data_IF_941160182996
#
_entry.id   IF_941160182996
#
_cell.length_a   1.000
_cell.length_b   1.000
_cell.length_c   1.000
_cell.angle_alpha   90.00
_cell.angle_beta   90.00
_cell.angle_gamma   90.00
#
_symmetry.space_group_name_H-M   'P 1'
#
loop_
_entity.id
_entity.type
_entity.pdbx_description
1 polymer ?
#
# COMPACT_ATOMS: atom_id res chain seq x y z
N UNK A 1 7.47 -25.38 5.57
CA UNK A 1 6.06 -25.52 5.31
C UNK A 1 5.92 -25.83 4.04
N UNK A 2 5.27 -26.05 3.55
CA UNK A 2 4.64 -26.28 2.00
C UNK A 2 3.73 -25.03 2.02
N UNK A 3 3.62 -23.93 0.57
CA UNK A 3 2.51 -22.85 0.37
C UNK A 3 1.32 -23.34 1.17
N UNK A 4 0.62 -24.43 0.34
CA UNK A 4 -0.60 -24.53 0.70
C UNK A 4 -0.86 -24.68 2.50
N UNK A 5 0.29 -24.94 3.46
CA UNK A 5 0.32 -25.41 4.81
C UNK A 5 0.18 -23.48 5.46
N UNK A 6 1.02 -22.86 4.83
CA UNK A 6 0.91 -21.17 5.12
C UNK A 6 -0.31 -20.70 4.53
N UNK A 7 -0.33 -20.55 3.88
CA UNK A 7 -1.86 -19.88 2.93
C UNK A 7 -2.92 -20.95 3.96
N UNK A 8 -3.13 -22.08 4.30
CA UNK A 8 -4.43 -22.37 4.94
C UNK A 8 -4.43 -22.27 6.57
N UNK A 9 -2.64 -22.12 7.41
CA UNK A 9 -2.63 -20.96 8.32
C UNK A 9 -3.07 -19.43 8.70
N UNK A 10 -2.66 -19.39 7.66
CA UNK A 10 -2.93 -17.25 7.52
C UNK A 10 -4.62 -17.42 7.84
N UNK A 11 -4.88 -18.34 6.43
CA UNK A 11 -6.71 -18.12 6.56
C UNK A 11 -7.31 -18.22 7.45
N UNK A 12 -6.57 -19.69 8.29
CA UNK A 12 -7.34 -20.22 9.88
C UNK A 12 -7.27 -18.70 10.57
N UNK A 13 -5.73 -18.41 10.91
CA UNK A 13 -5.54 -17.35 11.72
C UNK A 13 -6.51 -15.64 11.46
N UNK A 14 -6.50 -15.45 10.36
CA UNK A 14 -6.98 -14.38 9.80
C UNK A 14 -8.34 -14.71 10.74
N UNK A 15 -9.38 -15.07 10.01
CA UNK A 15 -10.71 -15.79 10.92
C UNK A 15 -10.51 -16.12 12.21
N UNK A 16 -9.69 -16.64 13.21
CA UNK A 16 -9.59 -16.67 14.53
C UNK A 16 -9.46 -15.20 15.28
N UNK A 17 -8.64 -14.56 14.68
CA UNK A 17 -8.28 -13.13 14.89
C UNK A 17 -9.52 -12.44 14.34
N UNK A 18 -10.00 -12.07 13.53
CA UNK A 18 -11.24 -11.83 13.13
C UNK A 18 -12.24 -11.64 13.93
N UNK A 19 -12.69 -13.16 14.39
CA UNK A 19 -13.76 -12.77 15.28
C UNK A 19 -12.87 -12.68 17.04
N UNK A 20 -11.71 -13.04 17.57
CA UNK A 20 -11.84 -12.05 18.30
C UNK A 20 -11.93 -10.88 18.43
N UNK A 21 -11.54 -10.14 17.44
CA UNK A 21 -11.74 -8.35 17.27
C UNK A 21 -13.68 -8.58 17.27
N UNK A 22 -14.26 -8.96 16.62
CA UNK A 22 -15.76 -8.92 16.49
C UNK A 22 -16.33 -9.37 18.29
N UNK A 23 -15.66 -10.14 18.86
CA UNK A 23 -16.29 -10.91 19.57
C UNK A 23 -15.60 -9.78 20.90
N UNK A 24 -14.80 -9.40 21.01
CA UNK A 24 -13.98 -8.60 22.33
C UNK A 24 -13.55 -6.92 22.11
N UNK A 25 -12.82 -6.64 21.24
CA UNK A 25 -12.27 -5.64 20.95
C UNK A 25 -13.12 -4.26 20.15
N UNK A 26 -14.35 -5.12 19.18
CA UNK A 26 -14.80 -4.00 18.51
C UNK A 26 -14.31 -2.88 17.44
N UNK A 27 -12.94 -3.00 17.32
CA UNK A 27 -11.88 -2.64 15.92
C UNK A 27 -12.54 -3.04 14.98
N UNK A 28 -12.26 -1.62 14.08
CA UNK A 28 -11.92 -1.84 12.35
C UNK A 28 -11.89 -3.12 12.12
N UNK A 29 -11.86 -3.77 11.07
CA UNK A 29 -11.53 -5.20 11.00
C UNK A 29 -10.38 -5.45 11.01
N UNK A 30 -9.38 -4.60 10.13
CA UNK A 30 -7.70 -4.13 9.56
C UNK A 30 -7.15 -4.40 10.78
N UNK A 31 -7.98 -3.42 11.59
CA UNK A 31 -7.03 -2.99 12.18
C UNK A 31 -6.76 -3.54 13.71
N UNK A 32 -8.29 -3.81 13.86
CA UNK A 32 -8.57 -5.21 14.94
C UNK A 32 -7.42 -6.49 15.41
N UNK A 33 -7.50 -7.08 13.64
CA UNK A 33 -6.98 -8.07 13.31
C UNK A 33 -5.34 -7.96 13.47
N UNK A 34 -4.79 -6.70 13.32
CA UNK A 34 -3.07 -6.48 13.51
C UNK A 34 -3.27 -6.09 14.91
N UNK A 35 -3.83 -5.71 16.08
CA UNK A 35 -3.70 -5.27 17.57
C UNK A 35 -3.59 -6.46 17.58
N UNK A 36 -4.77 -7.90 17.22
CA UNK A 36 -4.90 -9.23 18.15
C UNK A 36 -3.24 -9.86 17.97
N UNK A 37 -3.05 -9.78 16.28
CA UNK A 37 -1.93 -10.64 15.81
C UNK A 37 -0.46 -9.98 16.53
N UNK A 38 -0.67 -8.16 16.72
CA UNK A 38 0.50 -7.77 17.40
C UNK A 38 0.53 -8.39 19.29
N UNK A 39 -0.80 -8.02 19.87
CA UNK A 39 -0.96 -9.20 21.53
C UNK A 39 -0.91 -10.19 21.55
N UNK A 40 -0.95 -10.76 20.35
CA UNK A 40 -0.31 -12.45 20.43
C UNK A 40 1.15 -12.95 20.01
N UNK A 41 2.07 -12.04 19.32
CA UNK A 41 3.06 -12.26 19.28
C UNK A 41 3.62 -11.25 20.25
N UNK A 42 3.36 -10.25 20.58
CA UNK A 42 4.31 -10.08 22.39
C UNK A 42 3.97 -10.92 23.40
N UNK A 43 3.33 -11.49 23.51
CA UNK A 43 2.55 -12.79 24.47
C UNK A 43 3.77 -14.25 24.17
N UNK A 44 3.77 -14.27 22.83
CA UNK A 44 4.73 -15.37 23.19
C UNK A 44 6.36 -15.04 23.06
N UNK A 45 6.99 -13.69 22.40
CA UNK A 45 8.12 -12.98 23.19
C UNK A 45 8.37 -13.12 24.46
N UNK A 46 7.10 -12.20 25.33
CA UNK A 46 7.26 -12.30 27.01
C UNK A 46 7.19 -13.61 27.23
N UNK A 47 6.51 -14.51 26.96
CA UNK A 47 6.40 -15.95 28.08
C UNK A 47 8.14 -16.66 27.57
N UNK A 48 8.43 -16.27 26.37
CA UNK A 48 10.07 -16.70 26.04
C UNK A 48 10.73 -16.35 26.85
N UNK A 49 10.86 -14.66 27.18
CA UNK A 49 11.74 -13.98 28.16
C UNK A 49 11.64 -15.12 29.85
N UNK A 50 10.55 -15.43 29.67
CA UNK A 50 10.08 -16.02 31.34
C UNK A 50 10.38 -17.43 31.49
N UNK A 51 10.17 -18.16 29.77
CA UNK A 51 10.90 -19.75 30.28
C UNK A 51 11.74 -19.56 28.99
N UNK A 52 12.51 -19.46 28.71
CA UNK A 52 13.71 -19.41 27.35
C UNK A 52 13.83 -21.06 26.92
N UNK A 53 13.29 -22.10 27.91
CA UNK A 53 13.73 -23.19 27.50
C UNK A 53 12.65 -23.78 26.31
N UNK A 54 11.39 -23.31 26.52
CA UNK A 54 10.42 -23.13 25.42
C UNK A 54 10.65 -23.45 23.82
N UNK A 55 11.78 -22.13 23.82
CA UNK A 55 12.40 -21.94 22.03
C UNK A 55 10.87 -21.17 21.93
N UNK A 56 9.90 -20.83 21.69
CA UNK A 56 8.47 -20.54 21.56
C UNK A 56 8.82 -19.38 20.26
N UNK A 57 9.44 -18.32 20.73
CA UNK A 57 9.70 -17.35 19.58
C UNK A 57 10.80 -17.57 18.75
N UNK A 58 11.68 -18.16 18.97
CA UNK A 58 12.87 -19.15 18.19
C UNK A 58 11.99 -20.38 16.73
N UNK A 59 10.80 -20.64 17.55
CA UNK A 59 10.17 -21.50 16.55
C UNK A 59 9.25 -20.57 15.91
N UNK A 60 8.65 -19.53 16.33
CA UNK A 60 7.55 -18.90 15.35
C UNK A 60 8.60 -17.79 14.66
N UNK A 61 9.87 -17.27 15.11
CA UNK A 61 10.76 -16.09 14.26
C UNK A 61 11.00 -17.22 13.06
N UNK A 62 11.43 -18.68 13.26
CA UNK A 62 11.87 -19.57 12.11
C UNK A 62 10.60 -19.67 10.97
N UNK A 63 9.41 -19.42 11.52
CA UNK A 63 8.02 -20.36 10.67
C UNK A 63 7.60 -18.61 10.00
N UNK A 64 7.71 -17.22 10.15
CA UNK A 64 7.96 -16.19 10.31
C UNK A 64 8.80 -16.13 8.75
N UNK A 65 10.20 -16.27 9.47
CA UNK A 65 11.15 -15.76 8.62
C UNK A 65 11.04 -17.12 6.96
N UNK A 66 10.66 -17.78 7.62
CA UNK A 66 10.40 -19.03 6.34
C UNK A 66 8.91 -18.84 5.41
N UNK A 67 8.02 -17.58 6.33
CA UNK A 67 7.38 -16.96 5.15
C UNK A 67 8.34 -15.85 4.18
N UNK A 68 8.11 -16.03 2.77
CA UNK A 68 9.19 -14.82 1.88
C UNK A 68 7.56 -13.75 2.10
N UNK A 69 7.73 -13.20 2.90
CA UNK A 69 6.34 -11.80 3.27
C UNK A 69 6.61 -11.14 2.04
N UNK A 70 7.85 -10.64 1.70
CA UNK A 70 8.54 -10.06 0.53
C UNK A 70 7.49 -10.50 -0.79
N UNK A 71 7.91 -11.35 -1.30
CA UNK A 71 7.08 -12.12 -2.27
C UNK A 71 5.55 -12.72 -2.03
N UNK A 72 5.32 -13.11 -0.98
CA UNK A 72 3.77 -13.25 -0.91
C UNK A 72 3.05 -11.76 -1.29
N UNK A 73 3.30 -10.86 -0.64
CA UNK A 73 3.05 -9.52 -0.64
C UNK A 73 2.84 -9.06 -2.10
N UNK A 74 4.28 -8.99 -2.93
CA UNK A 74 4.62 -8.21 -3.91
C UNK A 74 4.01 -8.73 -5.29
N UNK A 75 4.64 -10.22 -5.45
CA UNK A 75 4.19 -10.97 -6.49
C UNK A 75 2.87 -11.63 -6.42
N UNK A 76 2.38 -11.71 -5.26
CA UNK A 76 1.15 -12.76 -4.86
C UNK A 76 -0.21 -11.98 -4.80
N UNK A 77 -0.30 -10.57 -3.89
CA UNK A 77 -1.47 -10.36 -3.29
C UNK A 77 -1.17 -8.68 -3.78
N UNK A 78 -0.58 -8.07 -3.89
CA UNK A 78 -0.73 -6.71 -4.21
C UNK A 78 -1.34 -6.41 -5.45
N UNK A 79 -1.00 -7.09 -6.75
CA UNK A 79 -1.95 -6.71 -7.91
C UNK A 79 -3.28 -6.92 -7.72
N UNK A 80 -4.01 -7.77 -7.18
CA UNK A 80 -5.02 -8.11 -6.65
C UNK A 80 -5.64 -6.93 -5.58
N UNK A 81 -4.90 -6.47 -4.63
CA UNK A 81 -5.54 -5.71 -3.43
C UNK A 81 -5.56 -4.27 -4.66
N UNK A 82 -4.66 -3.87 -5.64
CA UNK A 82 -4.45 -3.07 -6.48
C UNK A 82 -5.76 -2.85 -7.47
N UNK A 83 -5.84 -3.91 -7.77
CA UNK A 83 -7.09 -3.96 -8.89
C UNK A 83 -8.76 -4.05 -8.01
N UNK A 84 -8.49 -4.57 -7.16
CA UNK A 84 -9.71 -4.68 -5.99
C UNK A 84 -10.07 -3.12 -5.89
N UNK A 85 -8.90 -2.31 -5.27
CA UNK A 85 -8.97 -1.30 -4.79
C UNK A 85 -9.34 -0.06 -5.56
N UNK A 86 -8.85 -0.22 -7.18
CA UNK A 86 -9.27 0.47 -8.44
C UNK A 86 -11.01 0.11 -8.62
N UNK A 87 -11.29 -1.25 -8.50
CA UNK A 87 -12.09 -1.69 -9.77
C UNK A 87 -13.67 -0.80 -8.53
N UNK A 88 -13.69 -0.49 -7.04
CA UNK A 88 -14.77 -0.20 -6.40
C UNK A 88 -14.22 1.88 -6.55
N UNK A 89 -13.27 2.29 -7.46
CA UNK A 89 -13.41 3.55 -8.03
C UNK A 89 -14.25 4.20 -8.74
N UNK A 90 -15.42 4.78 -8.79
CA UNK A 90 -16.06 5.52 -9.72
C UNK A 90 -15.42 6.71 -10.43
N UNK A 91 -14.96 6.52 -11.44
CA UNK A 91 -14.25 6.75 -12.12
C UNK A 91 -14.57 8.60 -12.83
N UNK A 92 -15.91 8.34 -12.40
CA UNK A 92 -16.82 9.87 -12.76
C UNK A 92 -16.22 10.85 -11.04
N UNK A 93 -16.31 10.57 -10.45
CA UNK A 93 -15.84 10.94 -9.28
C UNK A 93 -14.50 11.04 -9.17
N UNK A 94 -13.47 10.24 -9.86
CA UNK A 94 -12.30 10.67 -9.88
C UNK A 94 -12.00 11.62 -10.74
N UNK A 95 -12.27 11.52 -11.87
CA UNK A 95 -12.45 12.36 -13.00
C UNK A 95 -12.62 13.78 -12.79
N UNK A 96 -13.47 14.35 -11.60
CA UNK A 96 -13.83 15.49 -10.89
C UNK A 96 -12.77 15.73 -9.90
N UNK A 97 -12.23 15.02 -9.46
CA UNK A 97 -10.94 15.18 -8.52
C UNK A 97 -9.68 14.99 -9.15
N UNK A 98 -9.23 14.32 -10.47
CA UNK A 98 -7.95 14.34 -11.17
C UNK A 98 -6.99 14.76 -10.89
N UNK A 99 -7.22 16.33 -10.78
CA UNK A 99 -5.72 17.70 -10.77
C UNK A 99 -5.25 16.86 -9.26
N UNK A 100 -6.10 16.94 -8.24
CA UNK A 100 -5.36 16.54 -7.06
C UNK A 100 -5.23 15.41 -6.88
N UNK A 101 -5.63 14.66 -7.26
CA UNK A 101 -5.00 13.14 -7.01
C UNK A 101 -4.02 13.16 -7.62
N UNK A 102 -3.70 13.40 -8.97
CA UNK A 102 -2.44 13.04 -9.81
C UNK A 102 -1.17 14.18 -9.18
N UNK A 103 -1.61 15.42 -8.96
CA UNK A 103 -0.35 15.95 -8.15
C UNK A 103 -0.16 15.56 -6.88
N UNK A 104 -0.93 14.81 -6.01
CA UNK A 104 -0.63 14.13 -4.92
C UNK A 104 0.09 12.91 -4.74
N UNK A 105 -0.77 11.94 -5.99
CA UNK A 105 -0.01 11.14 -6.26
C UNK A 105 1.99 11.19 -6.76
N UNK A 106 1.91 11.88 -7.49
CA UNK A 106 3.22 12.39 -7.87
C UNK A 106 4.42 13.42 -7.05
N UNK A 107 4.14 14.56 -6.92
CA UNK A 107 4.55 15.70 -6.49
C UNK A 107 4.87 15.31 -4.84
N UNK A 108 3.16 15.04 -4.11
CA UNK A 108 3.10 14.82 -3.00
C UNK A 108 4.22 13.36 -2.89
N UNK A 109 4.49 12.55 -3.68
CA UNK A 109 5.19 11.29 -3.16
C UNK A 109 6.43 11.58 -3.57
N UNK A 110 7.26 12.63 -4.20
CA UNK A 110 8.11 12.69 -4.71
C UNK A 110 8.82 13.65 -3.53
N UNK A 111 7.87 14.84 -3.24
CA UNK A 111 8.07 15.13 -1.47
C UNK A 111 8.33 14.53 -0.27
N UNK A 112 7.40 13.70 -0.04
CA UNK A 112 7.41 12.80 0.50
C UNK A 112 8.92 12.30 0.84
N UNK A 113 8.75 11.39 -0.06
CA UNK A 113 10.62 10.64 -0.20
C UNK A 113 11.47 11.16 -0.08
N UNK A 114 11.57 12.71 -0.68
CA UNK A 114 13.02 13.90 -0.43
C UNK A 114 12.70 14.00 0.68
N UNK A 115 11.78 14.95 2.10
CA UNK A 115 10.97 14.98 2.90
C UNK A 115 11.99 13.98 3.99
N UNK A 116 11.48 12.43 3.69
CA UNK A 116 12.38 11.57 4.83
C UNK A 116 13.33 10.81 4.34
N UNK A 117 13.65 10.91 3.07
CA UNK A 117 15.01 10.78 2.85
C UNK A 117 16.03 11.56 3.37
N UNK A 118 16.12 12.99 3.11
CA UNK A 118 17.12 14.26 3.56
C UNK A 118 17.08 13.86 5.76
N UNK A 119 15.92 14.06 6.37
CA UNK A 119 15.60 13.61 7.12
C UNK A 119 16.40 12.67 7.89
N UNK A 120 15.56 11.31 7.81
CA UNK A 120 16.57 10.28 8.16
C UNK A 120 17.87 9.90 7.86
N UNK A 121 18.32 10.71 6.47
CA UNK A 121 19.72 10.59 6.46
C UNK A 121 20.87 11.58 7.24
N UNK A 122 20.38 12.84 8.15
CA UNK A 122 20.75 13.70 8.42
C UNK A 122 20.79 13.04 10.14
N UNK A 123 19.67 12.53 10.51
CA UNK A 123 19.88 12.05 11.80
C UNK A 123 20.39 10.70 11.98
N UNK A 124 20.43 9.60 11.12
CA UNK A 124 20.82 8.47 10.96
C UNK A 124 22.42 8.24 10.68
N UNK A 125 22.84 9.15 9.98
CA UNK A 125 24.35 9.34 9.14
C UNK A 125 24.39 8.14 7.69
N UNK A 126 22.90 7.32 7.57
CA UNK A 126 22.39 6.48 6.45
C UNK A 126 23.12 7.49 5.51
N UNK A 127 23.79 6.49 4.05
CA UNK A 127 23.67 7.55 3.16
C UNK A 127 22.61 7.81 2.34
N UNK A 128 22.51 8.92 1.61
CA UNK A 128 21.05 9.80 1.37
C UNK A 128 20.57 8.69 0.41
N UNK A 129 21.30 8.25 -0.48
CA UNK A 129 20.64 7.45 -1.80
C UNK A 129 19.74 6.07 -0.84
N UNK A 130 20.48 5.85 0.22
CA UNK A 130 19.62 4.59 1.08
C UNK A 130 18.56 4.83 1.77
N UNK A 131 18.87 6.47 1.72
CA UNK A 131 17.90 7.57 3.05
C UNK A 131 16.43 7.74 1.95
N UNK A 132 16.93 7.69 0.56
CA UNK A 132 15.84 8.15 -0.59
C UNK A 132 15.03 6.66 -0.64
N UNK A 133 15.90 5.76 0.04
CA UNK A 133 15.13 4.22 -0.76
C UNK A 133 13.83 4.37 0.38
N UNK A 134 14.07 4.52 1.65
CA UNK A 134 13.42 4.30 2.49
C UNK A 134 12.45 5.57 3.21
N UNK A 135 12.57 6.97 1.94
CA UNK A 135 11.54 8.00 1.42
C UNK A 135 10.55 7.37 1.25
N UNK A 136 11.04 6.56 -0.33
CA UNK A 136 10.50 6.54 -0.89
C UNK A 136 9.12 4.81 -0.61
N UNK A 137 9.43 3.57 -0.20
CA UNK A 137 8.93 2.73 0.56
C UNK A 137 8.17 3.22 1.83
N UNK A 138 7.86 4.22 2.64
CA UNK A 138 7.05 5.30 3.72
C UNK A 138 6.36 6.12 2.75
N UNK A 139 6.35 6.41 1.33
CA UNK A 139 6.36 7.24 0.52
C UNK A 139 4.41 7.33 1.03
N UNK A 140 3.97 5.30 0.32
CA UNK A 140 2.67 4.59 -0.18
C UNK A 140 1.80 4.93 1.22
N UNK A 141 0.12 4.92 0.95
CA UNK A 141 -0.41 5.07 2.36
C UNK A 141 -1.35 4.35 1.44
N UNK A 142 -1.88 3.22 2.62
CA UNK A 142 -3.26 2.70 2.58
C UNK A 142 -4.44 3.13 2.30
N UNK A 143 -5.30 2.77 1.72
CA UNK A 143 -6.80 3.23 1.41
C UNK A 143 -7.96 2.28 2.68
N UNK A 144 -7.57 1.44 2.57
CA UNK A 144 -8.27 0.62 2.88
C UNK A 144 -8.65 0.53 4.66
N UNK A 145 -7.56 0.54 5.33
CA UNK A 145 -7.36 1.02 6.38
C UNK A 145 -7.88 2.22 6.67
N UNK A 146 -7.98 3.19 6.50
CA UNK A 146 -8.74 4.59 6.21
C UNK A 146 -9.88 4.62 5.94
N UNK A 147 -10.57 4.02 4.92
CA UNK A 147 -11.81 3.90 4.88
C UNK A 147 -12.89 3.25 5.60
N UNK A 148 -12.24 2.50 5.62
CA UNK A 148 -12.67 1.19 6.57
C UNK A 148 -13.29 1.99 8.29
N UNK A 149 -12.21 2.67 8.41
CA UNK A 149 -12.70 3.68 9.96
C UNK A 149 -13.66 4.87 9.64
N UNK A 150 -13.44 6.13 8.40
CA UNK A 150 -13.90 6.83 8.02
C UNK A 150 -14.73 6.82 7.31
N UNK A 151 -15.85 5.99 7.19
CA UNK A 151 -17.42 5.20 7.17
C UNK A 151 -18.46 6.21 8.12
N UNK A 152 -17.58 5.99 9.34
CA UNK A 152 -18.57 6.10 10.54
C UNK A 152 -18.17 7.77 10.58
N UNK A 153 -17.55 8.39 9.99
CA UNK A 153 -17.54 9.89 9.67
C UNK A 153 -18.20 10.98 8.78
N UNK A 154 -19.05 9.80 8.45
CA UNK A 154 -20.05 10.66 6.97
C UNK A 154 -19.00 11.93 6.25
N UNK A 155 -18.29 11.44 5.88
CA UNK A 155 -17.25 12.58 5.56
C UNK A 155 -17.95 12.72 4.21
N UNK A 156 -17.56 14.11 3.49
CA UNK A 156 -17.92 14.88 2.51
C UNK A 156 -17.49 13.76 1.04
N UNK A 157 -18.36 13.00 -0.19
CA UNK A 157 -17.35 12.19 -1.34
C UNK A 157 -16.55 12.98 -1.61
N UNK A 158 -16.73 13.84 -2.13
CA UNK A 158 -14.92 14.51 -2.51
C UNK A 158 -13.79 14.26 -2.08
N UNK A 159 -13.96 14.32 -0.62
CA UNK A 159 -12.87 14.00 0.41
C UNK A 159 -12.82 12.31 0.04
N UNK A 160 -13.53 11.69 0.11
CA UNK A 160 -13.45 10.21 -0.08
C UNK A 160 -12.55 9.93 -1.24
N UNK A 161 -13.40 10.46 -2.19
CA UNK A 161 -12.47 9.97 -3.48
C UNK A 161 -10.91 10.73 -3.91
N UNK A 162 -11.05 11.97 -2.91
CA UNK A 162 -9.16 12.01 -3.35
C UNK A 162 -8.61 11.28 -2.37
N UNK A 163 -9.04 10.81 -0.78
CA UNK A 163 -8.02 9.63 -0.41
C UNK A 163 -8.19 8.45 -0.91
N UNK A 164 -9.36 8.06 -1.66
CA UNK A 164 -8.85 6.39 -1.93
C UNK A 164 -8.34 6.56 -3.24
N UNK A 165 -8.39 7.72 -4.25
CA UNK A 165 -7.83 8.02 -5.53
C UNK A 165 -5.87 8.38 -4.98
N UNK A 166 -5.95 9.03 -4.42
CA UNK A 166 -4.76 9.78 -3.73
C UNK A 166 -3.71 8.21 -3.42
N UNK A 167 -4.14 7.32 -2.73
CA UNK A 167 -3.47 6.10 -2.21
C UNK A 167 -3.47 5.34 -3.41
N UNK A 168 -4.34 5.10 -4.15
CA UNK A 168 -4.82 3.95 -5.16
C UNK A 168 -3.59 4.17 -6.41
N UNK A 169 -3.19 5.81 -6.61
CA UNK A 169 -1.63 6.18 -7.47
C UNK A 169 -0.51 5.90 -6.58
N UNK A 170 -0.45 6.25 -5.22
CA UNK A 170 0.64 6.69 -4.75
C UNK A 170 1.05 5.02 -4.51
N UNK A 171 0.61 4.37 -4.35
CA UNK A 171 1.14 2.93 -4.31
C UNK A 171 1.76 2.44 -5.45
N UNK A 172 1.12 2.48 -6.50
CA UNK A 172 1.69 2.72 -7.71
C UNK A 172 2.76 3.11 -8.14
N UNK A 173 2.78 4.89 -8.40
CA UNK A 173 4.03 5.68 -8.34
C UNK A 173 5.14 5.30 -7.27
N UNK A 174 4.89 5.01 -6.30
CA UNK A 174 5.86 4.94 -4.84
C UNK A 174 7.27 3.80 -5.11
N UNK A 175 5.67 2.63 -5.63
CA UNK A 175 6.66 1.11 -5.83
C UNK A 175 7.66 1.61 -7.46
N UNK A 176 7.33 2.30 -8.12
CA UNK A 176 8.43 2.83 -9.18
C UNK A 176 9.47 3.49 -8.62
N UNK A 177 8.86 4.69 -8.27
CA UNK A 177 10.06 5.13 -7.40
C UNK A 177 11.12 4.67 -6.62
N UNK A 178 10.71 3.72 -5.86
CA UNK A 178 11.46 2.59 -5.13
C UNK A 178 12.31 1.55 -5.83
N UNK A 179 11.82 0.92 -6.85
CA UNK A 179 12.93 0.86 -7.82
C UNK A 179 14.23 1.36 -8.58
N UNK A 180 13.69 2.31 -9.04
CA UNK A 180 14.47 3.62 -9.68
C UNK A 180 15.67 3.89 -8.65
N UNK A 181 15.07 4.16 -6.96
CA UNK A 181 15.98 4.73 -6.19
C UNK A 181 16.93 2.98 -5.80
N UNK A 182 16.46 1.94 -5.79
CA UNK A 182 17.39 0.95 -5.29
C UNK A 182 18.27 0.66 -5.89
N UNK A 183 17.51 0.57 -7.70
CA UNK A 183 18.64 0.83 -9.05
C UNK A 183 19.77 0.94 -8.68
N UNK A 184 19.67 2.43 -8.40
CA UNK A 184 20.75 3.55 -8.12
C UNK A 184 21.58 3.10 -6.62
N UNK A 185 20.80 3.16 -5.18
CA UNK A 185 21.58 2.62 -4.47
C UNK A 185 22.32 1.39 -4.17
N UNK A 186 21.81 0.58 -5.26
CA UNK A 186 22.41 -0.91 -4.80
C UNK A 186 22.77 -1.50 -6.12
N UNK A 187 23.77 -0.78 -7.04
CA UNK A 187 24.04 -1.36 -8.40
C UNK A 187 24.75 -2.51 -8.46
N UNK A 188 25.39 -3.29 -7.75
CA UNK A 188 25.75 -4.42 -7.65
C UNK A 188 24.51 -5.49 -7.97
N UNK A 189 23.01 -5.11 -7.92
CA UNK A 189 21.84 -6.14 -8.29
C UNK A 189 20.98 -6.19 -9.47
N UNK A 190 21.77 -4.99 -10.12
CA UNK A 190 21.28 -4.23 -11.30
C UNK A 190 21.30 -5.46 -12.69
N UNK A 191 22.24 -6.44 -11.85
CA UNK A 191 22.34 -8.03 -12.77
C UNK A 191 20.55 -8.61 -13.09
N UNK A 192 19.52 -8.87 -12.37
CA UNK A 192 18.58 -9.74 -11.57
C UNK A 192 17.32 -9.13 -12.14
N UNK A 193 17.35 -7.96 -12.80
CA UNK A 193 16.10 -7.68 -13.34
C UNK A 193 15.78 -6.24 -13.70
N UNK A 194 16.91 -5.35 -14.46
CA UNK A 194 16.84 -4.12 -15.19
C UNK A 194 17.52 -4.26 -16.61
N UNK A 195 16.99 -5.34 -17.72
CA UNK A 195 17.63 -5.57 -19.23
C UNK A 195 17.28 -4.72 -19.51
N UNK A 196 17.90 -2.84 -19.39
CA UNK A 196 17.81 -2.36 -19.94
C UNK A 196 19.05 -1.54 -19.89
N UNK A 197 20.28 -1.18 -20.32
CA UNK A 197 21.55 -0.84 -19.72
C UNK A 197 21.53 0.19 -19.29
N UNK A 198 22.54 0.41 -17.68
CA UNK A 198 22.54 1.60 -17.26
C UNK A 198 24.53 1.85 -18.21
N UNK A 199 24.58 2.21 -18.82
CA UNK A 199 25.41 2.14 -19.75
C UNK A 199 26.53 3.02 -18.83
N UNK A 200 27.23 2.36 -18.02
CA UNK A 200 28.55 2.88 -17.18
C UNK A 200 29.35 4.50 -17.23
N UNK A 201 28.41 4.99 -18.41
CA UNK A 201 29.08 6.20 -18.81
C UNK A 201 27.92 7.26 -19.90
N UNK A 202 26.91 6.73 -19.27
CA UNK A 202 25.20 7.40 -19.20
C UNK A 202 24.94 8.46 -18.08
N UNK A 203 24.42 9.39 -18.35
CA UNK A 203 23.91 10.43 -17.22
C UNK A 203 22.73 9.44 -16.38
N UNK A 204 23.27 9.04 -15.02
CA UNK A 204 22.66 8.31 -14.38
C UNK A 204 20.77 9.03 -14.08
N UNK A 205 20.93 10.69 -14.38
CA UNK A 205 19.69 10.90 -14.34
C UNK A 205 18.91 10.87 -15.53
N UNK A 206 19.05 10.91 -16.60
CA UNK A 206 18.75 10.38 -17.41
C UNK A 206 17.85 9.10 -17.53
N UNK A 207 18.51 7.69 -17.64
CA UNK A 207 18.79 6.30 -16.74
C UNK A 207 17.31 6.40 -16.00
N UNK A 208 17.35 7.02 -14.76
CA UNK A 208 16.18 7.05 -13.68
C UNK A 208 15.05 7.48 -14.29
N UNK A 209 15.33 8.68 -15.44
CA UNK A 209 14.23 8.85 -16.49
C UNK A 209 13.35 8.18 -16.94
N UNK A 210 14.48 7.90 -17.92
CA UNK A 210 14.03 7.02 -18.70
C UNK A 210 13.29 5.58 -18.02
N UNK A 211 13.85 4.81 -16.96
CA UNK A 211 13.18 3.58 -16.43
C UNK A 211 11.86 4.12 -15.94
N UNK A 212 11.78 5.08 -15.15
CA UNK A 212 10.40 6.14 -14.64
C UNK A 212 9.43 6.19 -16.02
N UNK A 213 9.59 6.33 -16.84
CA UNK A 213 8.66 6.89 -17.79
C UNK A 213 8.40 5.43 -18.40
N UNK A 214 9.18 4.03 -18.79
CA UNK A 214 9.33 2.57 -19.25
C UNK A 214 8.16 2.07 -17.88
N UNK A 215 8.48 2.25 -17.10
CA UNK A 215 7.77 1.41 -16.16
C UNK A 215 6.65 2.53 -15.74
N UNK A 216 6.00 3.30 -15.68
CA UNK A 216 4.74 4.31 -15.38
C UNK A 216 3.83 3.95 -16.55
N UNK A 217 4.77 4.61 -17.60
CA UNK A 217 3.89 4.84 -18.82
C UNK A 217 3.25 3.26 -19.68
N UNK A 218 4.41 2.74 -19.47
CA UNK A 218 4.42 1.36 -20.11
C UNK A 218 3.12 0.43 -19.21
N UNK A 219 3.20 0.57 -18.07
CA UNK A 219 2.42 -0.27 -17.22
C UNK A 219 0.94 0.24 -17.35
N UNK A 220 1.05 1.81 -17.53
CA UNK A 220 -0.50 2.19 -17.54
C UNK A 220 -1.16 1.91 -19.05
N UNK A 221 -0.62 1.98 -19.90
CA UNK A 221 -0.51 1.74 -21.65
C UNK A 221 -0.94 0.24 -21.54
N UNK A 222 -0.27 -0.55 -20.70
CA UNK A 222 -0.56 -2.46 -21.08
C UNK A 222 -2.28 -2.19 -19.93
N UNK A 223 -1.67 -1.72 -18.74
CA UNK A 223 -3.35 -2.22 -17.92
C UNK A 223 -4.62 -1.83 -18.34
N UNK A 224 -4.08 -0.18 -19.27
CA UNK A 224 -5.26 0.05 -20.65
C UNK A 224 -5.78 -0.67 -21.62
N UNK A 225 -4.47 -1.33 -22.29
CA UNK A 225 -5.05 -1.69 -23.44
C UNK A 225 -5.14 -3.72 -23.04
N UNK A 226 -4.81 -4.07 -21.84
CA UNK A 226 -5.79 -5.41 -21.51
C UNK A 226 -7.03 -5.25 -20.97
N UNK A 227 -7.21 -4.34 -19.96
CA UNK A 227 -8.77 -4.07 -19.55
C UNK A 227 -9.39 -4.11 -20.73
N UNK A 228 -9.34 -3.51 -21.64
CA UNK A 228 -10.08 -3.14 -23.00
C UNK A 228 -10.28 -4.14 -23.37
N UNK A 229 -9.31 -5.14 -23.83
CA UNK A 229 -9.61 -5.94 -24.14
C UNK A 229 -10.80 -7.00 -23.30
N UNK A 230 -10.31 -7.94 -22.47
CA UNK A 230 -11.10 -8.19 -21.56
C UNK A 230 -12.20 -7.92 -21.38
N UNK A 231 -12.53 -6.34 -21.70
CA UNK A 231 -14.12 -5.35 -21.54
C UNK A 231 -14.63 -5.53 -22.88
N UNK A 232 -13.78 -5.89 -24.14
CA UNK A 232 -14.66 -6.41 -25.17
C UNK A 232 -14.82 -7.99 -25.19
N UNK A 233 -14.37 -8.82 -25.01
CA UNK A 233 -14.83 -10.02 -24.75
C UNK A 233 -15.87 -10.25 -23.92
N UNK A 234 -15.98 -9.69 -22.68
CA UNK A 234 -17.26 -9.71 -21.61
C UNK A 234 -18.46 -9.33 -22.17
N UNK A 235 -18.39 -8.27 -23.35
CA UNK A 235 -19.64 -7.38 -23.69
C UNK A 235 -20.22 -8.89 -24.08
N UNK A 236 -19.62 -9.93 -25.05
CA UNK A 236 -20.20 -11.20 -25.85
C UNK A 236 -20.11 -12.32 -24.98
N UNK A 237 -20.30 -12.42 -23.63
CA UNK A 237 -20.72 -12.91 -22.77
C UNK A 237 -21.86 -12.55 -21.99
N UNK A 238 -22.78 -13.61 -21.43
CA UNK A 238 -23.87 -13.33 -20.40
C UNK A 238 -23.78 -14.60 -19.46
N UNK A 239 -22.48 -14.60 -18.85
CA UNK A 239 -22.25 -15.58 -17.78
C UNK A 239 -21.13 -15.25 -16.65
N UNK A 240 -21.61 -15.05 -15.01
CA UNK A 240 -21.39 -14.32 -14.59
C UNK A 240 -20.03 -15.01 -14.29
N UNK A 241 -20.11 -16.53 -13.78
CA UNK A 241 -18.85 -17.08 -13.65
C UNK A 241 -17.55 -16.73 -14.46
N UNK A 242 -17.49 -16.54 -15.90
CA UNK A 242 -17.03 -17.10 -16.92
C UNK A 242 -16.67 -15.12 -16.69
N UNK A 243 -16.99 -14.35 -16.37
CA UNK A 243 -16.88 -12.92 -16.26
C UNK A 243 -16.04 -12.78 -15.23
N UNK A 244 -16.38 -13.22 -13.90
CA UNK A 244 -15.48 -13.50 -12.77
C UNK A 244 -14.03 -13.86 -13.05
N UNK A 245 -14.29 -14.79 -13.53
CA UNK A 245 -13.13 -16.03 -14.23
C UNK A 245 -11.85 -15.00 -15.22
N UNK A 246 -12.88 -13.88 -15.93
CA UNK A 246 -11.99 -12.86 -16.95
C UNK A 246 -11.10 -12.24 -15.98
N UNK A 247 -11.86 -11.41 -14.94
CA UNK A 247 -11.46 -10.39 -14.16
C UNK A 247 -10.40 -10.99 -13.22
N UNK A 248 -10.11 -12.11 -12.67
CA UNK A 248 -9.50 -12.71 -12.04
C UNK A 248 -7.93 -12.92 -12.86
N UNK A 249 -8.40 -13.65 -14.20
CA UNK A 249 -7.21 -13.77 -15.51
C UNK A 249 -6.73 -12.49 -15.36
N UNK A 250 -7.18 -11.28 -15.81
CA UNK A 250 -6.86 -10.38 -15.95
C UNK A 250 -5.49 -9.49 -14.94
N UNK A 251 -5.87 -9.66 -13.52
CA UNK A 251 -5.15 -9.33 -12.36
C UNK A 251 -4.07 -10.09 -12.11
N UNK A 252 -4.20 -11.68 -12.37
CA UNK A 252 -2.84 -12.30 -12.27
C UNK A 252 -2.36 -12.14 -13.59
N UNK A 253 -3.01 -12.68 -14.76
CA UNK A 253 -2.09 -12.68 -16.11
C UNK A 253 -1.63 -11.48 -16.22
N UNK A 254 -2.23 -10.66 -16.38
CA UNK A 254 -2.44 -9.01 -16.87
C UNK A 254 -0.98 -8.61 -15.52
N UNK A 255 -0.81 -8.77 -14.58
CA UNK A 255 0.45 -8.58 -13.39
C UNK A 255 2.05 -9.23 -13.83
N UNK A 256 1.90 -10.84 -14.26
CA UNK A 256 2.99 -11.31 -14.61
C UNK A 256 3.11 -11.32 -15.94
N UNK A 257 2.27 -10.95 -17.26
CA UNK A 257 2.57 -10.03 -17.91
C UNK A 257 3.45 -8.32 -18.39
N UNK A 258 2.99 -7.70 -17.37
CA UNK A 258 3.72 -6.70 -16.78
C UNK A 258 5.39 -7.04 -16.44
N UNK A 259 5.36 -7.76 -15.01
CA UNK A 259 6.61 -8.26 -14.76
C UNK A 259 7.32 -8.67 -15.86
N UNK A 260 6.99 -9.73 -16.98
CA UNK A 260 7.88 -9.83 -17.89
C UNK A 260 8.10 -8.72 -19.20
N UNK A 261 7.19 -8.24 -19.21
CA UNK A 261 7.43 -7.30 -20.01
C UNK A 261 8.60 -5.89 -19.42
N UNK A 262 8.48 -5.71 -18.40
CA UNK A 262 9.61 -5.34 -17.19
C UNK A 262 8.88 -3.50 -17.57
N UNK A 263 7.60 -3.49 -17.13
CA UNK A 263 6.75 -2.53 -16.86
C UNK A 263 6.02 -2.69 -15.36
N UNK A 264 5.40 -1.63 -14.70
CA UNK A 264 5.15 -1.53 -13.86
C UNK A 264 3.69 -2.49 -13.23
N UNK A 265 3.99 -3.66 -13.21
CA UNK A 265 2.64 -4.54 -12.25
C UNK A 265 1.31 -4.02 -11.73
N UNK A 266 2.00 -3.27 -10.84
CA UNK A 266 0.76 -2.17 -10.10
C UNK A 266 0.41 -0.96 -10.26
N UNK A 267 0.56 -0.04 -11.52
CA UNK A 267 0.16 0.65 -12.55
C UNK A 267 -0.86 -0.54 -13.41
N UNK A 268 -0.25 -1.29 -14.07
CA UNK A 268 -1.05 -1.79 -14.80
C UNK A 268 -1.92 -2.46 -14.27
N UNK A 269 -2.35 -2.78 -12.75
CA UNK A 269 -3.44 -2.97 -12.17
C UNK A 269 -4.68 -2.28 -11.44
N UNK A 270 -4.01 -1.10 -11.58
CA UNK A 270 -4.62 0.17 -11.31
C UNK A 270 -5.43 0.11 -12.46
N UNK A 271 -4.96 0.37 -13.38
CA UNK A 271 -5.12 1.16 -14.75
C UNK A 271 -6.69 0.13 -15.34
N UNK A 272 -6.01 -1.15 -15.18
CA UNK A 272 -6.94 -2.08 -15.51
C UNK A 272 -8.20 -2.42 -14.85
N UNK A 273 -8.03 -2.28 -13.65
CA UNK A 273 -9.02 -2.20 -12.64
C UNK A 273 -9.93 -0.89 -12.91
N UNK A 274 -9.43 0.27 -12.69
CA UNK A 274 -10.87 1.59 -13.00
C UNK A 274 -11.43 1.45 -14.34
N UNK A 275 -10.45 0.67 -15.55
CA UNK A 275 -11.26 0.36 -16.39
C UNK A 275 -12.77 -0.16 -16.75
N UNK A 276 -12.39 -1.72 -16.13
CA UNK A 276 -13.60 -2.60 -15.72
C UNK A 276 -14.39 -2.59 -14.74
N UNK A 277 -13.80 -1.43 -13.70
CA UNK A 277 -14.97 -0.87 -12.41
C UNK A 277 -15.98 0.19 -12.98
N UNK A 278 -15.44 1.00 -14.29
CA UNK A 278 -16.17 2.00 -15.16
C UNK A 278 -16.82 1.51 -15.91
N UNK A 279 -16.20 0.97 -16.77
CA UNK A 279 -16.55 0.99 -18.32
C UNK A 279 -17.28 -0.58 -18.70
N UNK A 280 -16.73 -1.84 -17.79
CA UNK A 280 -17.04 -2.91 -17.67
C UNK A 280 -18.59 -2.48 -17.19
N UNK A 281 -18.94 -2.53 -15.92
CA UNK A 281 -19.49 -1.59 -15.09
C UNK A 281 -21.10 -1.45 -15.77
N UNK A 282 -20.93 -0.09 -16.88
CA UNK A 282 -22.19 0.64 -17.26
C UNK A 282 -22.38 -0.18 -18.60
N UNK A 283 -21.39 -0.80 -19.19
CA UNK A 283 -21.73 -1.14 -20.62
C UNK A 283 -21.86 -2.22 -21.26
N UNK A 284 -21.02 -3.32 -20.31
CA UNK A 284 -20.53 -4.56 -20.57
C UNK A 284 -21.14 -5.84 -19.60
N UNK A 285 -21.88 -5.52 -18.67
CA UNK A 285 -22.10 -6.24 -17.77
C UNK A 285 -23.24 -6.37 -17.59
N UNK A 286 -24.40 -7.26 -17.46
CA UNK A 286 -26.10 -7.40 -16.57
C UNK A 286 -25.84 -6.80 -15.29
N UNK A 287 -27.17 -6.37 -14.92
CA UNK A 287 -27.11 -6.11 -13.42
C UNK A 287 -26.65 -7.00 -12.29
N UNK A 288 -26.95 -8.11 -12.44
CA UNK A 288 -26.91 -9.69 -11.99
C UNK A 288 -25.37 -10.02 -11.94
N UNK A 289 -25.00 -9.99 -12.88
CA UNK A 289 -23.10 -10.25 -13.41
C UNK A 289 -22.47 -9.37 -12.68
N UNK A 290 -22.88 -7.81 -12.74
CA UNK A 290 -22.10 -6.74 -11.65
C UNK A 290 -21.97 -7.21 -10.84
N UNK A 291 -23.42 -7.54 -9.94
CA UNK A 291 -23.37 -7.87 -8.42
C UNK A 291 -22.51 -8.87 -7.84
N UNK A 292 -22.70 -9.43 -8.90
CA UNK A 292 -21.37 -10.95 -8.34
C UNK A 292 -20.26 -10.60 -8.53
N UNK A 293 -19.39 -10.09 -9.44
CA UNK A 293 -18.00 -9.72 -9.87
C UNK A 293 -17.97 -8.17 -8.45
N UNK A 294 -18.79 -7.59 -8.28
CA UNK A 294 -18.35 -6.35 -7.07
C UNK A 294 -18.56 -7.12 -6.01
N UNK A 295 -19.10 -8.51 -5.18
CA UNK A 295 -19.53 -8.41 -4.26
C UNK A 295 -18.39 -9.75 -4.35
N UNK A 296 -17.45 -10.16 -5.58
CA UNK A 296 -16.54 -11.06 -5.25
C UNK A 296 -15.21 -10.64 -4.73
N UNK A 297 -14.49 -9.54 -5.88
CA UNK A 297 -13.97 -8.57 -5.65
C UNK A 297 -13.76 -8.27 -4.13
N UNK A 298 -15.10 -7.57 -3.49
CA UNK A 298 -15.08 -7.28 -2.20
C UNK A 298 -14.60 -8.24 -1.12
N UNK A 299 -14.95 -9.04 -1.09
CA UNK A 299 -14.70 -10.32 -0.55
C UNK A 299 -13.19 -11.03 -0.64
N UNK A 300 -12.54 -10.93 -1.69
CA UNK A 300 -11.12 -10.79 -1.75
C UNK A 300 -10.83 -9.69 -1.32
N UNK A 301 -11.02 -8.80 -1.57
CA UNK A 301 -10.09 -7.36 -1.00
C UNK A 301 -9.81 -7.73 0.63
N UNK A 302 -11.01 -7.71 0.94
CA UNK A 302 -11.48 -7.76 2.61
C UNK A 302 -10.48 -9.16 3.09
N UNK A 303 -10.54 -10.07 2.80
CA UNK A 303 -9.81 -11.49 2.76
C UNK A 303 -8.22 -11.13 2.79
N UNK A 304 -7.71 -10.61 1.60
CA UNK A 304 -6.25 -10.37 1.51
C UNK A 304 -5.58 -9.16 2.56
N UNK A 305 -6.85 -8.18 2.62
CA UNK A 305 -6.49 -7.31 3.48
C UNK A 305 -6.52 -8.04 5.15
N UNK A 306 -7.03 -8.80 5.35
CA UNK A 306 -7.26 -9.32 6.52
C UNK A 306 -5.73 -10.53 6.79
N UNK A 307 -5.03 -10.92 5.96
CA UNK A 307 -4.00 -11.58 5.86
C UNK A 307 -3.14 -10.79 5.89
N UNK A 308 -2.61 -9.40 4.78
CA UNK A 308 -1.98 -8.75 5.09
C UNK A 308 -1.89 -8.00 6.70
N UNK A 309 -2.99 -7.29 7.33
CA UNK A 309 -2.46 -6.91 8.72
C UNK A 309 -2.31 -7.93 9.56
N UNK A 310 -2.39 -9.60 9.73
CA UNK A 310 -2.49 -10.64 10.38
C UNK A 310 -0.76 -10.24 10.29
N UNK A 311 -0.02 -10.50 8.93
CA UNK A 311 1.18 -10.93 8.82
C UNK A 311 1.76 -9.46 9.15
N UNK A 312 1.71 -8.36 9.52
CA UNK A 312 2.27 -7.38 9.34
C UNK A 312 2.48 -7.42 11.18
N UNK A 313 1.24 -8.05 12.16
CA UNK A 313 1.55 -7.96 13.36
C UNK A 313 2.42 -9.43 13.53
N UNK A 314 2.46 -10.23 12.80
CA UNK A 314 3.59 -11.31 12.93
C UNK A 314 4.91 -10.82 12.84
N UNK A 315 5.52 -9.69 11.63
CA UNK A 315 6.50 -9.42 11.48
C UNK A 315 7.74 -8.85 12.69
N UNK A 316 6.91 -8.49 14.03
CA UNK A 316 7.41 -8.17 14.88
C UNK A 316 8.84 -8.88 15.44
N UNK A 317 8.63 -10.47 15.34
CA UNK A 317 9.64 -10.96 15.08
C UNK A 317 10.94 -10.86 14.70
N UNK A 318 10.79 -10.53 13.26
CA UNK A 318 11.62 -9.61 12.51
C UNK A 318 12.70 -8.40 12.79
N UNK A 319 12.02 -7.89 13.81
CA UNK A 319 12.68 -6.27 14.07
C UNK A 319 13.71 -6.14 14.89
N UNK A 320 14.54 -5.67 15.25
CA UNK A 320 15.52 -5.32 15.77
C UNK A 320 15.05 -4.20 17.02
N UNK A 321 15.81 -4.79 18.55
CA UNK A 321 15.02 -4.25 19.62
C UNK A 321 16.61 -3.70 19.55
N UNK A 322 17.23 -3.03 19.51
CA UNK A 322 18.21 -2.06 19.67
C UNK A 322 17.60 -0.39 19.66
N UNK A 323 17.98 0.00 21.13
CA UNK A 323 17.87 1.22 21.62
C UNK A 323 18.24 2.36 20.52
N UNK A 324 19.39 2.25 19.62
CA UNK A 324 20.08 3.22 18.88
C UNK A 324 18.95 3.29 17.41
N UNK A 325 18.09 1.63 16.83
CA UNK A 325 17.79 1.39 16.02
C UNK A 325 15.85 2.31 16.33
N UNK A 326 15.77 1.69 17.35
CA UNK A 326 14.00 2.81 18.12
C UNK A 326 14.27 3.67 18.01
N UNK A 327 14.95 4.48 18.98
CA UNK A 327 15.28 6.31 18.33
C UNK A 327 15.12 6.53 17.44
N UNK A 328 15.79 5.73 16.09
CA UNK A 328 15.60 6.25 14.66
C UNK A 328 13.91 6.13 14.15
N UNK A 329 13.54 5.11 14.69
CA UNK A 329 12.09 4.71 14.27
C UNK A 329 11.35 5.93 15.05
N UNK A 330 11.45 6.25 16.13
CA UNK A 330 10.87 7.26 16.55
C UNK A 330 10.62 8.55 16.04
N UNK A 331 11.90 8.91 15.62
CA UNK A 331 12.19 10.08 14.56
C UNK A 331 11.83 10.28 13.15
N UNK A 332 11.38 8.89 13.06
CA UNK A 332 10.87 8.40 11.58
C UNK A 332 9.21 8.77 11.74
N UNK A 333 9.00 8.59 12.83
CA UNK A 333 7.13 8.89 12.87
C UNK A 333 6.98 10.28 12.56
N UNK A 334 8.15 10.91 13.46
CA UNK A 334 7.73 12.38 13.50
C UNK A 334 8.05 13.17 11.97
N UNK A 335 8.60 12.15 11.28
CA UNK A 335 9.10 12.80 9.85
C UNK A 335 8.36 12.52 8.62
N UNK A 336 7.67 11.20 8.92
CA UNK A 336 6.50 10.82 7.97
C UNK A 336 5.25 11.66 8.06
N UNK A 337 5.24 11.83 9.40
CA UNK A 337 3.90 12.74 9.23
C UNK A 337 4.29 14.34 9.15
N UNK A 338 5.42 14.85 9.18
CA UNK A 338 6.34 16.04 8.57
C UNK A 338 5.85 16.00 7.01
N UNK A 339 6.32 14.96 6.57
CA UNK A 339 6.45 14.58 5.44
C UNK A 339 5.60 14.47 4.40
N UNK A 340 4.53 13.87 5.16
CA UNK A 340 2.72 13.86 4.46
C UNK A 340 1.94 15.00 4.90
N UNK A 341 2.45 15.95 6.08
CA UNK A 341 2.29 17.03 5.55
C UNK A 341 2.46 18.18 4.60
N UNK A 342 3.62 18.28 4.41
CA UNK A 342 4.12 18.69 3.07
C UNK A 342 3.42 18.13 2.12
N UNK A 343 3.64 16.55 1.59
CA UNK A 343 3.20 16.38 0.45
C UNK A 343 1.81 16.39 0.50
N UNK A 344 0.93 16.80 1.09
CA UNK A 344 -0.85 17.49 1.25
C UNK A 344 -0.50 18.19 1.02
N UNK A 345 0.03 19.36 1.86
CA UNK A 345 0.00 21.09 1.69
C UNK A 345 0.25 21.85 0.25
N UNK A 346 1.15 21.21 0.46
CA UNK A 346 1.99 21.82 -1.23
C UNK A 346 1.03 21.77 -2.28
N UNK A 347 0.58 20.51 -2.95
CA UNK A 347 -0.39 20.34 -3.55
C UNK A 347 -1.81 21.16 -3.71
N UNK A 348 -2.20 21.15 -2.36
CA UNK A 348 -3.60 22.50 -1.61
C UNK A 348 -3.62 23.50 -2.25
N UNK A 349 -1.93 24.12 -1.65
CA UNK A 349 -1.26 25.69 -2.08
C UNK A 349 -1.39 25.56 -2.87
N UNK A 350 -0.82 24.99 -4.19
CA UNK A 350 -0.31 25.26 -5.59
C UNK A 350 -1.69 25.20 -6.08
N UNK A 351 -2.76 24.34 -5.91
CA UNK A 351 -4.10 24.83 -6.46
C UNK A 351 -5.51 25.46 -5.86
N UNK A 352 -4.94 25.86 -4.82
CA UNK A 352 -5.84 27.01 -3.97
C UNK A 352 -5.98 28.56 -4.58
N UNK A 353 -5.47 29.23 -5.54
CA UNK A 353 -5.99 30.28 -6.59
C UNK A 353 -6.80 29.79 -7.49
N UNK A 354 -6.58 28.46 -8.03
CA UNK A 354 -7.79 27.65 -9.13
C UNK A 354 -9.06 27.17 -8.70
N UNK A 355 -8.87 26.70 -7.56
CA UNK A 355 -9.83 25.38 -6.95
C UNK A 355 -10.12 25.69 -5.19
N UNK A 356 -11.10 26.05 -4.89
CA UNK A 356 -11.65 25.93 -3.26
C UNK A 356 -11.54 24.73 -2.66
N UNK A 357 -10.91 24.93 -1.33
CA UNK A 357 -10.62 23.41 -0.34
C UNK A 357 -11.48 24.03 0.89
N UNK A 358 -12.13 23.20 1.29
CA UNK A 358 -12.31 23.14 3.09
C UNK A 358 -11.31 23.18 3.76
N UNK A 359 -11.50 23.72 4.93
CA UNK A 359 -10.84 23.76 6.01
C UNK A 359 -10.03 22.61 6.30
N UNK A 360 -11.10 21.58 6.79
CA UNK A 360 -10.30 20.11 7.24
C UNK A 360 -9.75 19.18 6.08
N UNK A 361 -9.24 20.35 4.85
CA UNK A 361 -9.02 18.68 3.32
C UNK A 361 -7.43 18.50 4.20
N UNK A 362 -6.62 19.53 4.62
CA UNK A 362 -5.06 19.20 4.77
C UNK A 362 -5.02 18.82 6.04
N UNK A 363 -5.58 18.90 7.12
CA UNK A 363 -5.69 17.44 8.39
C UNK A 363 -6.34 16.06 8.44
N UNK A 364 -7.70 16.45 7.49
CA UNK A 364 -7.66 14.99 7.65
C UNK A 364 -7.11 14.18 5.75
N UNK A 365 -7.06 14.65 5.14
CA UNK A 365 -5.69 14.04 4.25
C UNK A 365 -4.07 13.74 4.97
N UNK A 366 -3.58 14.96 5.45
CA UNK A 366 -2.61 14.26 6.66
C UNK A 366 -2.36 13.42 7.27
N UNK A 367 -3.84 13.80 8.46
CA UNK A 367 -3.74 12.13 9.41
C UNK A 367 -4.60 11.51 8.96
N UNK A 368 -5.27 11.15 8.11
CA UNK A 368 -5.88 9.79 7.56
C UNK A 368 -4.71 9.56 6.08
N UNK A 369 -3.64 9.80 6.27
CA UNK A 369 -3.03 8.99 5.29
C UNK A 369 -1.90 7.92 5.84
N UNK A 370 -3.07 6.55 6.16
CA UNK A 370 -2.19 5.75 6.55
C UNK A 370 -1.38 5.01 5.83
N UNK A 371 -0.25 4.28 6.86
CA UNK A 371 0.47 3.32 5.83
C UNK A 371 0.36 2.15 6.06
N UNK A 372 0.24 1.33 4.53
CA UNK A 372 0.07 0.45 4.43
C UNK A 372 1.72 -0.63 4.58
N UNK A 373 0.91 -2.19 4.73
CA UNK A 373 1.89 -3.38 4.90
C UNK A 373 2.70 -3.21 3.43
N UNK A 374 2.75 -2.46 2.21
CA UNK A 374 3.38 -2.74 1.04
C UNK A 374 4.36 -1.45 1.38
N UNK A 375 4.87 -1.35 2.38
CA UNK A 375 5.73 -0.14 3.33
C UNK A 375 6.73 -1.31 4.03
N UNK A 376 5.80 -2.29 4.46
CA UNK A 376 6.70 -3.17 5.41
C UNK A 376 7.58 -4.64 4.51
N UNK A 377 7.22 -4.79 3.54
CA UNK A 377 7.12 -5.85 2.36
C UNK A 377 8.32 -5.24 1.09
N UNK A 378 7.96 -3.60 0.91
CA UNK A 378 9.27 -2.92 0.01
C UNK A 378 10.16 -3.25 1.21
N UNK A 379 10.05 -2.54 2.39
CA UNK A 379 11.67 -2.70 3.27
C UNK A 379 12.28 -4.07 3.35
N UNK A 380 11.46 -5.20 3.18
CA UNK A 380 12.31 -6.78 3.52
C UNK A 380 12.86 -7.51 2.49
N UNK A 381 12.13 -6.53 1.41
CA UNK A 381 12.24 -6.91 -0.21
C UNK A 381 13.89 -6.18 -0.41
N UNK A 382 15.02 -5.17 0.67
CA UNK A 382 15.68 -4.08 0.21
C UNK A 382 16.75 -5.43 0.29
N UNK A 383 17.91 -5.50 -0.52
CA UNK A 383 18.98 -6.11 -0.47
C UNK A 383 19.56 -5.95 1.06
N UNK A 384 20.29 -7.31 1.37
CA UNK A 384 20.84 -7.39 2.65
C UNK A 384 22.33 -6.65 2.41
N UNK A 385 21.83 -5.27 3.67
CA UNK A 385 23.10 -4.14 3.73
C UNK A 385 22.77 -3.92 5.78
N UNK A 386 23.85 -3.11 5.97
CA UNK A 386 23.37 -2.48 7.37
C UNK A 386 22.68 -2.24 7.77
N UNK A 387 21.86 -1.13 6.39
CA UNK A 387 21.21 -0.45 6.84
C UNK A 387 19.68 -1.02 7.00
N UNK A 388 19.70 -2.06 6.50
CA UNK A 388 17.96 -2.85 6.16
C UNK A 388 17.44 -3.71 7.49
N UNK A 389 18.25 -3.40 8.92
CA UNK A 389 17.56 -3.65 9.85
C UNK A 389 16.66 -2.29 10.57
N UNK A 390 17.28 -1.45 10.50
CA UNK A 390 17.71 -0.23 10.75
C UNK A 390 16.05 0.59 10.12
N UNK A 391 15.71 0.50 8.91
CA UNK A 391 14.78 0.62 7.83
C UNK A 391 13.52 -0.56 7.97
N UNK A 392 13.88 -1.78 7.99
CA UNK A 392 13.23 -2.74 8.75
C UNK A 392 12.18 -2.00 10.05
N UNK A 393 12.81 -1.84 10.80
CA UNK A 393 12.52 -1.67 12.16
C UNK A 393 11.78 -0.31 12.51
N UNK A 394 12.15 0.94 11.65
CA UNK A 394 12.20 1.89 11.47
C UNK A 394 10.24 2.28 11.24
N UNK A 395 10.05 1.52 9.76
CA UNK A 395 9.47 1.27 8.97
C UNK A 395 8.14 0.73 9.45
N UNK A 396 8.49 -0.93 10.34
CA UNK A 396 7.45 -1.33 11.45
C UNK A 396 6.96 0.08 12.40
N UNK A 397 7.77 0.65 12.68
CA UNK A 397 7.23 1.47 13.68
C UNK A 397 6.42 2.37 12.98
N UNK A 398 6.79 3.13 12.36
CA UNK A 398 5.80 4.22 11.70
C UNK A 398 4.32 3.42 11.19
N UNK A 399 4.31 2.30 10.47
CA UNK A 399 3.19 1.43 10.31
C UNK A 399 2.32 1.24 11.33
N UNK A 400 2.84 0.74 12.44
CA UNK A 400 1.93 0.47 13.43
C UNK A 400 1.62 1.85 14.06
N UNK A 401 2.35 2.47 14.48
CA UNK A 401 2.39 3.93 15.02
C UNK A 401 0.76 4.46 14.10
N UNK A 402 0.95 4.55 12.85
CA UNK A 402 -0.03 5.04 11.75
C UNK A 402 -1.32 3.97 12.25
N UNK A 403 -1.55 2.52 11.68
CA UNK A 403 -2.76 1.72 11.85
C UNK A 403 -3.45 2.49 13.33
N UNK A 404 -2.28 2.02 14.13
CA UNK A 404 -3.48 1.94 15.77
C UNK A 404 -3.40 3.42 16.19
N UNK A 405 -2.26 4.24 16.51
CA UNK A 405 -2.51 5.77 17.07
C UNK A 405 -3.37 6.54 15.60
N UNK A 406 -3.06 6.87 14.35
CA UNK A 406 -3.89 7.66 13.18
C UNK A 406 -5.56 6.70 12.96
N UNK A 407 -5.24 5.53 12.76
CA UNK A 407 -6.19 4.78 12.67
C UNK A 407 -7.13 5.05 13.31
N UNK A 408 -7.10 4.98 14.44
CA UNK A 408 -8.18 4.99 15.96
C UNK A 408 -8.52 5.75 16.25
N UNK A 409 -8.11 6.91 15.42
CA UNK A 409 -8.02 9.13 15.63
C UNK A 409 -8.53 9.37 14.41
N UNK A 410 -8.47 9.26 13.30
CA UNK A 410 -8.63 9.83 12.30
C UNK A 410 -10.50 9.98 12.13
N UNK A 411 -11.38 9.16 12.97
CA UNK A 411 -12.54 9.73 12.51
C UNK A 411 -13.01 10.65 13.52
N UNK A 412 -12.04 10.91 14.99
CA UNK A 412 -12.61 11.84 16.05
C UNK A 412 -12.11 13.25 15.34
N UNK A 413 -10.73 13.22 14.66
CA UNK A 413 -10.51 14.62 13.87
C UNK A 413 -11.31 14.82 12.44
N UNK A 414 -11.69 13.81 11.75
CA UNK A 414 -12.47 14.10 11.07
C UNK A 414 -13.89 14.81 11.43
N UNK A 415 -14.64 14.01 12.05
CA UNK A 415 -15.99 14.70 12.95
C UNK A 415 -15.91 16.05 13.47
N UNK A 416 -14.07 16.35 13.94
CA UNK A 416 -14.25 17.55 14.91
C UNK A 416 -13.84 18.69 13.35
N UNK A 417 -13.40 18.37 12.29
CA UNK A 417 -13.20 19.23 11.57
C UNK A 417 -13.81 19.40 9.77
N UNK A 418 -14.46 18.07 9.66
CA UNK A 418 -15.24 17.70 8.55
C UNK A 418 -16.80 17.91 8.31
N UNK A 419 -17.44 18.07 9.62
CA UNK A 419 -18.56 18.39 9.32
C UNK A 419 -18.72 19.00 8.48
N UNK A 420 -20.42 19.13 7.65
CA UNK A 420 -20.73 20.19 7.20
C UNK A 420 -21.67 20.85 8.27
N UNK A 421 -21.91 21.98 7.78
CA UNK A 421 -22.87 22.63 9.06
C UNK A 421 -23.97 21.89 8.44
N UNK A 422 -24.67 21.84 9.88
CA UNK A 422 -26.02 20.94 9.80
C UNK A 422 -26.70 22.40 9.19
N UNK A 423 -27.52 21.67 8.28
CA UNK A 423 -28.35 23.11 7.44
C UNK A 423 -29.80 22.84 8.48
N UNK A 424 -29.67 23.68 9.37
CA UNK A 424 -30.42 24.66 10.21
C UNK A 424 -31.86 25.28 9.26
#
# INVERSE_FOLDING_TARGET
>A
MTLLQITSLLIVLAGAFGAINYLFLKLPSAIGILVVSLLASLSVLGLDLLWPALGMADTARSVVLGIDFSDALLEGMLGLLLFAGALHVKLADLRAQWPVVVLMATLGVGLSTVVVGFGFSWVTGMPLMIALVFGSLISPTDPVAVMGVLREANLRKSLETKIAGESLFNDGVGYVVYLVLVAIAFPAIAGHGAGHGADPNGNVYQDAAMLFLQEAVGGAVLGIVLGWLVFRVMRQIDDYSLEVLLTLGLAFGGYELAVFLHVSAPIMAVCSGLLIGDIGAKHGMSEETRKYVDAFWKLIDEILNAVLFLLIGFEVFAVAFDMQVVTAGAFAIVLALFARLVAVAVPVMLLSPWRAFGPGVIPIMTWGGLKGGISVALALALPDSEWKPMILTATFMVVIFSIIVQGLTVAKLANKVGREPDLV
#
